data_IF_876388868958
#
_entry.id   IF_876388868958
#
_cell.length_a   1.000
_cell.length_b   1.000
_cell.length_c   1.000
_cell.angle_alpha   90.00
_cell.angle_beta   90.00
_cell.angle_gamma   90.00
#
_symmetry.space_group_name_H-M   'P 1'
#
loop_
_entity.id
_entity.type
_entity.pdbx_description
1 polymer ?
#
# COMPACT_ATOMS: atom_id res chain seq x y z
N UNK A 1 13.81 5.57 -12.17
CA UNK A 1 12.70 5.70 -13.24
C UNK A 1 13.07 7.31 -14.04
N UNK A 2 12.07 7.22 -15.64
CA UNK A 2 12.00 8.47 -15.70
C UNK A 2 11.88 9.79 -14.99
N UNK A 3 10.81 9.67 -14.63
CA UNK A 3 9.82 10.16 -13.60
C UNK A 3 10.07 9.92 -12.43
N UNK A 4 10.04 10.43 -11.21
CA UNK A 4 9.73 9.96 -9.49
C UNK A 4 8.04 9.17 -9.21
N UNK A 5 8.40 8.00 -9.05
CA UNK A 5 7.35 7.07 -8.56
C UNK A 5 6.51 7.43 -7.08
N UNK A 6 5.41 7.15 -6.57
CA UNK A 6 4.78 7.93 -5.54
C UNK A 6 5.79 7.54 -3.99
N UNK A 7 6.59 6.85 -3.94
CA UNK A 7 7.49 6.80 -2.81
C UNK A 7 9.33 8.04 -3.03
N UNK A 8 8.97 8.09 -4.00
CA UNK A 8 10.23 9.43 -4.30
C UNK A 8 9.68 10.41 -3.98
N UNK A 9 8.25 10.62 -4.57
CA UNK A 9 7.73 12.01 -4.15
C UNK A 9 7.69 12.31 -2.85
N UNK A 10 7.05 11.22 -2.63
CA UNK A 10 6.95 11.40 -0.83
C UNK A 10 8.05 11.53 -0.01
N UNK A 11 9.16 11.01 0.00
CA UNK A 11 10.72 11.64 0.16
C UNK A 11 10.95 12.45 -0.37
N UNK A 12 10.74 13.25 -1.60
CA UNK A 12 11.18 14.96 -1.81
C UNK A 12 9.86 15.68 -0.80
N UNK A 13 8.48 15.52 -0.22
CA UNK A 13 7.92 16.06 0.16
C UNK A 13 8.55 16.02 1.67
N UNK A 14 8.75 15.16 2.09
CA UNK A 14 9.54 15.24 3.58
C UNK A 14 10.70 15.98 3.62
N UNK A 15 11.59 16.11 2.67
CA UNK A 15 12.77 17.10 2.36
C UNK A 15 12.70 18.76 2.18
N UNK A 16 11.72 18.82 1.54
CA UNK A 16 11.56 19.74 1.25
C UNK A 16 10.49 21.01 2.29
N UNK A 17 9.63 19.96 3.36
CA UNK A 17 9.15 19.80 4.43
C UNK A 17 10.06 20.11 5.82
N UNK A 18 11.23 19.92 5.56
CA UNK A 18 12.04 19.80 6.48
C UNK A 18 12.01 18.81 7.04
N UNK A 19 11.27 17.33 7.29
CA UNK A 19 10.74 16.63 7.89
C UNK A 19 11.57 15.05 7.89
N UNK A 20 12.69 15.42 8.39
CA UNK A 20 13.38 14.26 8.40
C UNK A 20 12.77 12.73 8.83
N UNK A 21 13.27 11.85 8.33
CA UNK A 21 12.64 10.01 8.90
C UNK A 21 13.86 9.85 9.31
N UNK A 22 13.29 9.72 11.44
CA UNK A 22 14.78 9.74 11.39
C UNK A 22 14.67 7.85 11.85
N UNK A 23 14.12 7.05 11.80
CA UNK A 23 13.68 5.49 11.87
C UNK A 23 12.56 4.93 11.38
N UNK A 24 12.69 4.11 10.63
CA UNK A 24 11.20 2.93 10.75
C UNK A 24 11.43 1.79 11.94
N UNK A 25 9.73 1.80 12.20
CA UNK A 25 9.99 0.08 13.14
C UNK A 25 8.78 -0.38 13.07
N UNK A 26 9.19 -1.70 12.71
CA UNK A 26 8.21 -2.57 12.82
C UNK A 26 8.04 -3.60 13.83
N UNK A 27 6.60 -3.40 14.40
CA UNK A 27 7.01 -3.18 15.63
C UNK A 27 5.90 -4.53 16.37
N UNK A 28 4.58 -4.58 15.35
CA UNK A 28 3.61 -5.78 16.04
C UNK A 28 3.12 -6.37 14.75
N UNK A 29 2.44 -7.55 14.92
CA UNK A 29 1.63 -8.58 13.84
C UNK A 29 0.61 -9.16 14.74
N UNK A 30 -0.39 -8.82 13.79
CA UNK A 30 -2.06 -9.66 14.27
C UNK A 30 -2.48 -9.79 13.39
N UNK A 31 -2.94 -11.33 13.65
CA UNK A 31 -3.55 -12.40 12.47
C UNK A 31 -1.87 -12.53 11.72
N UNK A 32 -2.36 -11.94 9.90
CA UNK A 32 -0.98 -11.93 9.36
C UNK A 32 -0.68 -10.72 8.51
N UNK A 33 -1.27 -9.45 9.63
CA UNK A 33 -0.87 -8.24 9.13
C UNK A 33 0.01 -7.74 10.22
N UNK A 34 1.31 -7.38 9.57
CA UNK A 34 2.30 -6.22 10.12
C UNK A 34 1.81 -4.68 10.34
N UNK A 35 2.13 -4.31 11.16
CA UNK A 35 2.21 -2.91 11.54
C UNK A 35 3.67 -2.32 11.66
N UNK A 36 3.72 -1.02 11.24
CA UNK A 36 5.06 -0.20 11.40
C UNK A 36 4.94 0.89 11.51
N UNK A 37 5.82 2.23 12.00
CA UNK A 37 5.84 3.30 12.26
C UNK A 37 7.21 3.88 11.62
N UNK A 38 6.68 4.95 10.85
CA UNK A 38 7.53 6.22 10.19
C UNK A 38 7.70 7.45 11.32
N UNK A 39 9.20 6.90 12.28
CA UNK A 39 9.14 8.31 13.31
C UNK A 39 9.73 9.33 11.99
N UNK A 40 9.08 10.60 12.26
CA UNK A 40 9.79 11.98 11.32
C UNK A 40 9.85 12.89 12.72
N UNK A 41 10.95 13.72 12.59
CA UNK A 41 10.86 14.79 13.36
C UNK A 41 11.09 16.34 12.55
N UNK A 42 10.12 16.86 13.27
CA UNK A 42 9.76 18.31 13.08
C UNK A 42 9.61 19.37 14.23
N UNK A 43 10.04 20.34 13.96
CA UNK A 43 10.52 21.48 15.22
C UNK A 43 11.34 20.96 16.90
N UNK A 44 11.97 19.87 16.38
CA UNK A 44 12.82 19.57 17.09
C UNK A 44 12.13 18.30 18.45
N UNK A 45 10.49 18.19 17.28
CA UNK A 45 9.79 16.85 17.93
C UNK A 45 9.53 15.60 16.99
N UNK A 46 9.98 14.24 17.70
CA UNK A 46 9.59 13.20 16.81
C UNK A 46 7.72 12.67 16.94
N UNK A 47 7.62 12.43 15.86
CA UNK A 47 6.07 12.22 15.26
C UNK A 47 5.91 11.07 14.42
N UNK A 48 5.22 9.69 14.99
CA UNK A 48 5.42 8.48 14.86
C UNK A 48 4.06 8.91 13.57
N UNK A 49 4.21 8.46 12.13
CA UNK A 49 3.01 8.20 11.59
C UNK A 49 2.93 6.50 11.46
N UNK A 50 1.69 6.14 11.14
CA UNK A 50 1.35 5.01 11.19
C UNK A 50 1.41 4.16 9.63
N UNK A 51 2.30 3.42 9.14
CA UNK A 51 2.33 2.52 7.88
C UNK A 51 2.77 1.79 7.63
N UNK A 52 2.50 0.65 6.35
CA UNK A 52 2.71 -0.52 6.39
C UNK A 52 3.66 -0.93 6.17
N UNK A 53 4.97 -1.89 6.56
CA UNK A 53 6.04 -2.31 6.31
C UNK A 53 6.62 -2.06 5.23
N UNK A 54 6.16 -2.22 3.99
CA UNK A 54 6.36 -2.04 3.31
C UNK A 54 6.53 -0.77 2.57
N UNK A 55 5.88 0.40 2.46
CA UNK A 55 5.58 1.60 2.75
C UNK A 55 6.84 2.35 3.35
N UNK A 56 7.10 1.75 4.54
CA UNK A 56 7.93 1.82 5.97
C UNK A 56 9.69 1.81 5.37
N UNK A 57 9.99 0.30 4.66
CA UNK A 57 11.04 0.50 4.55
C UNK A 57 11.33 1.02 2.73
N UNK A 58 10.39 1.46 2.14
CA UNK A 58 10.35 1.93 0.65
C UNK A 58 10.96 3.34 0.94
N UNK A 59 10.14 4.04 1.92
CA UNK A 59 10.43 5.40 3.00
C UNK A 59 12.25 5.84 2.90
N UNK A 60 12.25 4.04 4.28
CA UNK A 60 13.69 4.19 4.64
C UNK A 60 14.79 4.18 3.86
N UNK A 61 14.53 3.15 3.12
CA UNK A 61 15.60 3.12 2.28
C UNK A 61 15.99 4.36 1.11
N UNK A 62 14.84 5.28 0.84
CA UNK A 62 15.09 6.60 -0.07
C UNK A 62 16.01 8.19 0.80
N UNK A 63 15.15 7.39 2.22
CA UNK A 63 15.65 8.57 3.08
C UNK A 63 17.06 8.31 3.77
N UNK A 64 17.28 7.54 3.93
CA UNK A 64 18.72 6.75 4.68
C UNK A 64 18.64 6.47 6.19
N UNK A 65 17.24 6.18 6.40
CA UNK A 65 16.77 6.37 7.92
C UNK A 65 16.82 4.44 8.04
N UNK A 66 17.55 4.36 9.52
CA UNK A 66 17.31 3.13 10.47
C UNK A 66 16.12 2.34 10.35
N UNK A 67 16.27 1.08 9.83
CA UNK A 67 15.28 0.46 9.98
C UNK A 67 15.82 -0.59 11.11
N UNK A 68 14.19 -0.63 11.86
CA UNK A 68 14.40 -1.85 12.82
C UNK A 68 13.22 -2.52 13.23
N UNK A 69 13.58 -3.88 13.88
CA UNK A 69 12.50 -4.30 14.16
C UNK A 69 11.96 -5.08 15.28
N UNK A 70 10.98 -4.98 16.10
CA UNK A 70 10.89 -5.04 17.33
C UNK A 70 11.31 -6.40 17.97
N UNK A 71 11.96 -6.86 18.72
CA UNK A 71 12.60 -8.46 19.22
C UNK A 71 11.91 -9.42 19.45
N UNK A 72 10.72 -8.66 19.87
CA UNK A 72 8.78 -10.25 20.10
C UNK A 72 8.97 -10.19 18.95
N UNK A 73 8.89 -9.56 17.63
CA UNK A 73 8.41 -10.10 16.11
C UNK A 73 9.28 -11.02 15.61
N UNK A 74 10.65 -10.24 16.09
CA UNK A 74 11.76 -11.08 15.24
C UNK A 74 11.45 -12.50 15.92
N UNK A 75 11.54 -12.66 17.14
CA UNK A 75 11.43 -13.89 18.40
C UNK A 75 10.10 -14.98 17.48
N UNK A 76 9.06 -14.17 17.02
CA UNK A 76 7.76 -14.90 16.68
C UNK A 76 8.40 -15.34 15.31
N UNK A 77 8.51 -14.12 14.15
CA UNK A 77 8.40 -14.11 12.95
C UNK A 77 9.65 -14.46 12.16
N UNK A 78 10.62 -14.29 13.25
CA UNK A 78 11.76 -14.18 12.71
C UNK A 78 12.48 -16.09 11.74
N UNK A 79 12.61 -15.85 10.80
CA UNK A 79 13.03 -17.00 9.78
C UNK A 79 14.49 -17.15 10.38
N UNK A 80 15.54 -18.11 10.97
CA UNK A 80 16.65 -18.09 10.49
C UNK A 80 17.15 -18.86 9.50
N UNK A 81 18.12 -18.16 8.19
CA UNK A 81 18.54 -18.48 7.02
C UNK A 81 19.55 -19.21 7.94
N UNK A 82 20.26 -20.40 7.50
CA UNK A 82 21.61 -20.86 7.49
C UNK A 82 21.90 -20.20 6.65
N UNK A 83 23.05 -20.00 6.30
CA UNK A 83 23.62 -19.04 5.09
C UNK A 83 23.93 -19.87 3.56
N UNK A 84 22.87 -20.51 3.31
CA UNK A 84 22.75 -21.17 2.39
C UNK A 84 22.26 -20.32 1.53
N UNK A 85 23.02 -19.50 0.16
CA UNK A 85 22.43 -18.78 -1.00
C UNK A 85 21.63 -19.48 -1.27
N UNK A 86 21.21 -20.45 -1.65
CA UNK A 86 19.53 -20.59 -2.31
C UNK A 86 18.55 -20.60 -2.04
N UNK A 87 18.60 -20.63 -0.56
CA UNK A 87 17.23 -20.43 0.23
C UNK A 87 17.14 -18.81 0.50
N UNK A 88 17.62 -17.53 0.04
CA UNK A 88 17.71 -15.90 0.12
C UNK A 88 17.45 -15.83 -1.31
N UNK A 89 18.06 -16.61 -2.26
CA UNK A 89 17.75 -16.14 -4.18
C UNK A 89 16.24 -16.74 -4.44
N UNK A 90 15.54 -17.78 -3.64
CA UNK A 90 14.18 -18.71 -3.95
C UNK A 90 13.81 -17.61 -3.10
N UNK A 91 13.65 -17.07 -2.05
CA UNK A 91 12.79 -16.20 -1.62
C UNK A 91 12.68 -14.74 -2.16
N UNK A 92 14.13 -14.42 -2.66
CA UNK A 92 13.75 -12.75 -3.10
C UNK A 92 13.02 -12.95 -4.51
N UNK A 93 12.92 -14.59 -5.22
CA UNK A 93 12.37 -14.29 -6.66
C UNK A 93 11.10 -14.64 -6.62
N UNK A 94 10.42 -15.60 -5.73
CA UNK A 94 9.43 -15.62 -5.56
C UNK A 94 8.48 -13.94 -4.92
N UNK A 95 9.09 -13.32 -3.88
CA UNK A 95 8.60 -11.72 -3.74
C UNK A 95 8.35 -11.15 -4.91
N UNK A 96 9.21 -11.15 -6.10
CA UNK A 96 9.20 -10.41 -7.43
C UNK A 96 8.38 -10.85 -8.01
N UNK A 97 7.49 -12.09 -8.22
CA UNK A 97 6.55 -12.42 -8.84
C UNK A 97 5.00 -12.03 -8.40
N UNK A 98 5.44 -11.37 -6.86
CA UNK A 98 3.97 -11.04 -6.19
C UNK A 98 3.64 -9.57 -7.18
N UNK A 99 4.57 -8.87 -7.48
CA UNK A 99 4.91 -7.14 -7.26
C UNK A 99 5.13 -6.72 -8.97
N UNK A 100 4.13 -7.11 -9.96
CA UNK A 100 4.98 -6.68 -11.22
C UNK A 100 4.75 -5.33 -12.01
N UNK A 101 4.61 -4.54 -11.19
CA UNK A 101 4.94 -3.06 -10.80
C UNK A 101 5.91 -2.51 -10.70
N UNK A 102 6.93 -3.15 -10.19
CA UNK A 102 8.41 -3.08 -9.81
C UNK A 102 9.55 -3.73 -11.23
N UNK A 103 8.97 -3.80 -12.01
CA UNK A 103 9.49 -4.38 -13.73
C UNK A 103 9.84 -3.02 -14.25
N UNK A 104 10.59 -2.57 -14.41
CA UNK A 104 10.72 -1.63 -15.64
C UNK A 104 11.12 -2.47 -16.79
N UNK A 105 10.68 -2.09 -17.72
CA UNK A 105 10.89 -2.65 -19.26
C UNK A 105 11.99 -3.40 -19.38
N UNK A 106 11.90 -4.83 -19.20
CA UNK A 106 12.31 -5.68 -20.12
C UNK A 106 11.78 -7.40 -19.97
N UNK A 107 10.50 -6.94 -21.10
CA UNK A 107 9.71 -8.32 -20.70
C UNK A 107 9.14 -8.05 -22.01
N UNK A 108 9.31 -7.41 -23.11
CA UNK A 108 9.03 -7.73 -24.77
C UNK A 108 9.49 -9.59 -24.68
N UNK A 109 8.67 -10.28 -24.29
CA UNK A 109 7.96 -11.71 -24.72
C UNK A 109 7.37 -12.68 -23.52
N UNK A 110 6.38 -11.83 -23.41
CA UNK A 110 5.27 -13.27 -23.18
C UNK A 110 3.87 -13.08 -22.72
N UNK A 111 3.19 -12.41 -24.27
CA UNK A 111 2.32 -11.82 -24.72
C UNK A 111 1.28 -13.21 -24.73
N UNK A 112 1.38 -14.54 -24.52
CA UNK A 112 0.80 -15.96 -24.42
C UNK A 112 0.87 -16.70 -23.20
N UNK A 113 0.31 -16.41 -22.09
CA UNK A 113 -0.19 -17.89 -21.54
C UNK A 113 -0.97 -17.15 -20.57
N UNK A 114 -2.02 -17.14 -20.19
CA UNK A 114 -3.70 -16.99 -19.65
C UNK A 114 -4.70 -17.32 -20.27
N UNK A 115 -4.57 -18.65 -20.86
CA UNK A 115 -5.99 -19.85 -20.45
C UNK A 115 -5.97 -20.57 -19.48
N UNK A 116 -6.51 -20.40 -18.83
CA UNK A 116 -7.92 -21.25 -17.90
C UNK A 116 -8.63 -20.64 -16.71
N UNK A 117 -9.45 -19.68 -17.04
CA UNK A 117 -10.38 -19.74 -15.68
C UNK A 117 -11.59 -20.63 -15.54
N UNK A 118 -11.47 -21.22 -14.80
CA UNK A 118 -12.49 -22.18 -14.45
C UNK A 118 -14.48 -21.60 -14.43
N UNK A 119 -15.47 -22.22 -15.55
CA UNK A 119 -16.55 -21.00 -15.83
C UNK A 119 -17.62 -21.94 -14.89
N UNK A 120 -17.48 -22.17 -13.32
CA UNK A 120 -18.72 -22.68 -12.62
C UNK A 120 -18.50 -22.03 -11.14
N UNK A 121 -18.48 -20.90 -11.26
CA UNK A 121 -19.34 -20.06 -9.96
C UNK A 121 -20.66 -19.45 -9.64
N UNK A 122 -21.43 -20.53 -9.32
CA UNK A 122 -23.05 -19.65 -9.57
C UNK A 122 -23.10 -18.50 -8.75
N UNK A 123 -23.14 -17.48 -9.57
CA UNK A 123 -23.72 -15.90 -8.94
C UNK A 123 -24.35 -16.16 -7.54
N UNK A 124 -24.43 -15.86 -6.89
CA UNK A 124 -25.48 -15.61 -5.60
C UNK A 124 -26.78 -15.12 -6.16
N UNK A 125 -27.57 -15.32 -6.02
CA UNK A 125 -28.63 -14.83 -6.38
C UNK A 125 -29.35 -13.35 -5.43
N UNK A 126 -29.58 -12.19 -6.84
CA UNK A 126 -29.80 -10.66 -6.11
C UNK A 126 -30.05 -10.95 -4.49
N UNK A 127 -29.23 -10.53 -3.44
CA UNK A 127 -29.83 -10.00 -2.15
C UNK A 127 -30.52 -8.58 -2.64
N UNK A 128 -32.27 -8.69 -2.09
CA UNK A 128 -33.02 -7.57 -1.84
C UNK A 128 -32.10 -6.43 -1.69
N UNK A 129 -32.23 -5.57 -2.29
CA UNK A 129 -31.58 -3.60 -1.80
C UNK A 129 -31.92 -3.08 -1.04
N UNK A 130 -31.74 -3.47 0.71
CA UNK A 130 -32.06 -2.56 1.23
C UNK A 130 -31.74 -0.98 0.88
N UNK A 131 -32.70 -0.33 1.27
CA UNK A 131 -32.74 1.47 0.69
C UNK A 131 -31.33 2.10 1.35
N UNK A 132 -30.33 1.55 0.40
CA UNK A 132 -28.90 2.28 0.75
C UNK A 132 -29.49 3.79 0.83
N UNK A 133 -28.43 4.44 2.18
CA UNK A 133 -28.52 5.80 2.12
C UNK A 133 -27.77 6.65 1.17
N UNK A 134 -28.59 7.73 0.39
CA UNK A 134 -27.86 8.42 -0.85
C UNK A 134 -26.53 8.72 -0.59
N UNK A 135 -26.08 9.08 0.82
CA UNK A 135 -25.05 9.64 0.97
C UNK A 135 -23.81 7.84 1.00
N UNK A 136 -24.36 6.97 1.14
CA UNK A 136 -23.59 5.20 0.92
C UNK A 136 -23.47 5.04 0.12
N UNK A 137 -24.35 5.62 -0.65
CA UNK A 137 -24.39 4.91 -2.19
C UNK A 137 -23.51 6.06 -2.84
N UNK A 138 -23.39 7.58 -2.87
CA UNK A 138 -22.21 8.34 -3.45
C UNK A 138 -20.93 7.57 -2.83
N UNK A 139 -20.41 7.17 -1.63
CA UNK A 139 -19.25 6.71 -1.41
C UNK A 139 -18.62 5.65 -1.76
N UNK A 140 -19.77 4.88 -2.05
CA UNK A 140 -19.42 3.58 -2.79
C UNK A 140 -18.96 4.05 -4.41
N UNK A 141 -19.72 4.45 -4.92
CA UNK A 141 -19.35 4.84 -6.38
C UNK A 141 -17.92 6.01 -6.60
N UNK A 142 -17.77 6.83 -5.14
CA UNK A 142 -16.38 7.13 -5.34
C UNK A 142 -15.20 5.96 -5.23
N UNK A 143 -15.32 5.25 -4.15
CA UNK A 143 -14.46 4.20 -4.12
C UNK A 143 -14.69 3.28 -5.15
N UNK A 144 -15.47 2.71 -5.98
CA UNK A 144 -14.96 2.35 -7.27
C UNK A 144 -14.05 3.12 -8.58
N UNK A 145 -14.54 4.77 -8.38
CA UNK A 145 -14.11 5.39 -9.04
C UNK A 145 -12.49 5.46 -9.21
N UNK A 146 -12.48 5.11 -8.03
CA UNK A 146 -10.47 5.61 -7.66
C UNK A 146 -10.13 4.01 -7.83
N UNK A 147 -10.86 3.35 -7.78
CA UNK A 147 -10.54 1.99 -8.01
C UNK A 147 -10.19 1.90 -9.43
N UNK A 148 -10.64 2.47 -10.53
CA UNK A 148 -10.57 2.22 -11.71
C UNK A 148 -9.96 3.62 -12.30
N UNK A 149 -9.57 4.29 -11.28
CA UNK A 149 -8.64 5.56 -12.06
C UNK A 149 -9.26 6.78 -12.65
N UNK A 150 -10.44 6.63 -12.14
CA UNK A 150 -11.47 7.26 -13.41
C UNK A 150 -11.64 8.77 -12.56
N UNK A 151 -10.68 9.27 -12.19
CA UNK A 151 -10.22 10.25 -11.40
C UNK A 151 -11.29 11.61 -11.37
N UNK A 152 -11.93 12.37 -12.72
CA UNK A 152 -12.38 12.99 -12.97
C UNK A 152 -14.05 12.51 -12.54
N UNK A 153 -14.01 11.28 -12.81
CA UNK A 153 -15.90 10.84 -12.03
C UNK A 153 -15.38 10.90 -10.76
N UNK A 154 -14.40 10.30 -10.02
CA UNK A 154 -13.58 10.37 -8.52
C UNK A 154 -13.72 11.94 -7.85
N UNK A 155 -13.65 13.20 -8.74
CA UNK A 155 -13.81 14.65 -8.24
C UNK A 155 -14.84 14.86 -8.61
N UNK A 156 -16.13 14.73 -9.11
CA UNK A 156 -17.62 15.28 -8.85
C UNK A 156 -18.06 13.96 -8.04
N UNK A 157 -17.50 13.35 -7.79
CA UNK A 157 -18.06 12.34 -6.76
C UNK A 157 -17.93 12.82 -5.27
N UNK A 158 -16.66 13.34 -4.96
CA UNK A 158 -16.21 14.31 -3.83
C UNK A 158 -16.96 15.21 -3.81
N UNK A 159 -17.18 16.32 -4.90
CA UNK A 159 -17.88 17.62 -4.62
C UNK A 159 -19.64 17.39 -4.46
N UNK A 160 -19.92 16.37 -4.61
CA UNK A 160 -21.60 16.04 -4.62
C UNK A 160 -21.43 15.41 -3.03
N UNK A 161 -20.97 14.29 -3.00
CA UNK A 161 -20.41 13.98 -1.16
C UNK A 161 -20.41 15.40 -0.13
N UNK A 162 -19.65 16.13 -0.54
CA UNK A 162 -19.91 17.10 0.65
C UNK A 162 -21.13 18.57 0.62
N UNK A 163 -21.61 18.45 -0.98
CA UNK A 163 -22.87 19.07 -1.53
C UNK A 163 -24.04 18.65 -0.06
N UNK A 164 -24.28 17.05 -0.38
CA UNK A 164 -25.21 15.88 0.42
C UNK A 164 -25.11 16.40 2.16
N UNK A 165 -23.80 16.44 2.19
CA UNK A 165 -23.18 15.96 3.83
C UNK A 165 -23.67 17.99 4.54
N UNK A 166 -23.49 18.72 3.26
CA UNK A 166 -23.43 20.12 3.99
C UNK A 166 -25.29 20.28 3.72
N UNK A 167 -26.16 19.79 3.36
CA UNK A 167 -27.25 19.89 3.22
C UNK A 167 -28.36 19.16 4.52
N UNK A 168 -27.73 18.11 5.00
CA UNK A 168 -28.10 17.17 6.09
C UNK A 168 -27.41 18.10 7.51
N UNK A 169 -26.52 18.40 7.48
CA UNK A 169 -26.14 19.42 8.89
C UNK A 169 -27.07 20.63 9.12
#
# INVERSE_FOLDING_TARGET
PLRPISYDLFASFLEELSMPVRRVVIHSVEGQVFHAVAVVEREGRLREIDCRPSDGVALGLRTDAPIFISRELLDMAGISTAPDSADLDRTICRFYELEPQILGDNAADDAARADAFDANEELPAPVVAEPRDELTDLRHRLEQAVICEEYEEAALLRDEIERVKSAQA
#
